data_IF_086297235085
#
_entry.id   IF_086297235085
#
_cell.length_a   1.000
_cell.length_b   1.000
_cell.length_c   1.000
_cell.angle_alpha   90.00
_cell.angle_beta   90.00
_cell.angle_gamma   90.00
#
_symmetry.space_group_name_H-M   'P 1'
#
loop_
_entity.id
_entity.type
_entity.pdbx_description
1 polymer ?
#
# COMPACT_ATOMS: atom_id res chain seq x y z
N UNK A 1 -9.58 25.79 21.58
CA UNK A 1 -8.54 25.15 21.38
C UNK A 1 -8.33 24.22 20.10
N UNK A 2 -7.02 24.94 19.25
CA UNK A 2 -7.05 24.36 17.75
C UNK A 2 -6.79 22.78 18.17
N UNK A 3 -7.87 21.69 16.96
CA UNK A 3 -7.41 20.12 17.28
C UNK A 3 -5.89 19.99 17.30
N UNK A 4 -5.57 19.14 18.34
CA UNK A 4 -4.32 18.11 17.85
C UNK A 4 -4.58 16.72 17.04
N UNK A 5 -3.54 16.39 15.80
CA UNK A 5 -4.24 14.98 15.35
C UNK A 5 -2.05 14.56 15.63
N UNK A 6 -2.48 13.17 15.54
CA UNK A 6 -1.24 12.39 15.52
C UNK A 6 -1.35 11.46 13.93
N UNK A 7 -0.22 12.48 13.16
CA UNK A 7 0.05 11.52 12.00
C UNK A 7 1.62 10.46 11.76
N UNK A 8 0.85 9.25 10.95
CA UNK A 8 1.61 8.55 11.03
C UNK A 8 2.06 7.73 9.61
N UNK A 9 2.95 8.01 9.42
CA UNK A 9 3.28 7.85 8.13
C UNK A 9 3.63 6.37 7.41
N UNK A 10 3.09 5.70 7.15
CA UNK A 10 3.64 4.04 6.91
C UNK A 10 4.16 3.79 5.66
N UNK A 11 5.81 4.28 5.10
CA UNK A 11 6.41 4.53 3.78
C UNK A 11 6.51 3.35 3.29
N UNK A 12 5.98 3.51 2.10
CA UNK A 12 5.78 2.72 1.07
C UNK A 12 4.38 1.77 0.70
N UNK A 13 3.80 1.51 2.36
CA UNK A 13 2.63 0.84 1.96
C UNK A 13 1.37 1.15 1.60
N UNK A 14 1.71 0.94 0.18
CA UNK A 14 0.44 0.58 -0.91
C UNK A 14 -0.18 -0.09 -0.94
N UNK A 15 -2.08 0.41 -1.18
CA UNK A 15 -2.82 -0.69 -0.85
C UNK A 15 -3.68 -1.00 -2.34
N UNK A 16 -3.04 -0.55 -3.39
CA UNK A 16 -3.71 -1.30 -4.37
C UNK A 16 -3.04 -0.14 -5.72
N UNK A 17 -2.81 -0.21 -7.12
CA UNK A 17 -2.18 1.02 -8.14
C UNK A 17 -2.99 1.89 -8.04
N UNK A 18 -2.38 2.88 -8.21
CA UNK A 18 -3.44 4.41 -8.42
C UNK A 18 -3.90 4.19 -10.31
N UNK A 19 -5.01 5.02 -10.40
CA UNK A 19 -5.81 5.29 -11.74
C UNK A 19 -5.02 5.25 -12.96
N UNK A 20 -3.79 5.86 -12.66
CA UNK A 20 -2.73 6.00 -13.35
C UNK A 20 -1.42 4.85 -13.81
N UNK A 21 -1.69 3.99 -12.88
CA UNK A 21 -0.35 2.85 -12.61
C UNK A 21 0.40 2.36 -14.21
N UNK A 22 -0.64 2.74 -14.86
CA UNK A 22 -0.38 2.20 -16.14
C UNK A 22 1.01 3.23 -17.66
N UNK A 23 0.58 4.50 -16.55
CA UNK A 23 1.30 5.25 -17.09
C UNK A 23 2.79 5.18 -16.75
N UNK A 24 3.32 4.60 -15.47
CA UNK A 24 4.41 4.30 -14.48
C UNK A 24 4.73 2.86 -14.80
N UNK A 25 4.44 2.08 -15.45
CA UNK A 25 4.55 0.74 -15.51
C UNK A 25 4.65 -0.18 -14.32
N UNK A 26 3.40 0.44 -13.49
CA UNK A 26 2.63 -0.08 -11.96
C UNK A 26 1.41 -0.65 -12.24
N UNK A 27 1.14 -0.85 -13.20
CA UNK A 27 -0.30 -1.93 -13.62
C UNK A 27 0.03 -3.29 -12.96
N UNK A 28 -0.98 -3.65 -11.66
CA UNK A 28 -1.25 -4.11 -10.83
C UNK A 28 -0.66 -4.26 -9.82
N UNK A 29 0.12 -3.16 -9.34
CA UNK A 29 0.90 -3.00 -8.34
C UNK A 29 -0.69 -3.11 -7.10
N UNK A 30 0.14 -3.74 -5.74
CA UNK A 30 -0.31 -4.01 -4.35
C UNK A 30 0.33 -4.32 -3.84
N UNK A 31 0.95 -3.89 -2.91
CA UNK A 31 1.95 -4.07 -1.66
C UNK A 31 1.12 -4.44 -0.95
N UNK A 32 0.20 -4.23 -0.05
CA UNK A 32 -0.72 -4.33 1.04
C UNK A 32 -1.08 -5.76 0.72
N UNK A 33 -1.68 -5.92 -0.38
CA UNK A 33 -2.69 -6.95 -0.61
C UNK A 33 -1.80 -7.96 -1.22
N UNK A 34 -1.12 -8.08 -2.28
CA UNK A 34 0.51 -9.10 -2.38
C UNK A 34 1.11 -9.42 -0.88
N UNK A 35 1.37 -9.04 0.23
CA UNK A 35 1.77 -9.30 1.59
C UNK A 35 1.18 -9.94 2.36
N UNK A 36 -0.17 -9.21 2.35
CA UNK A 36 -1.45 -10.69 2.86
C UNK A 36 -1.52 -11.84 2.56
N UNK A 37 -1.33 -12.12 0.70
CA UNK A 37 -1.50 -13.30 -0.04
C UNK A 37 -0.27 -13.91 0.54
N UNK A 38 1.08 -13.43 0.49
CA UNK A 38 2.44 -14.73 0.89
C UNK A 38 2.30 -14.79 2.27
N UNK A 39 1.60 -13.85 3.09
CA UNK A 39 1.61 -14.10 4.79
C UNK A 39 0.54 -15.29 4.52
N UNK A 40 -0.64 -15.18 4.24
CA UNK A 40 -1.28 -16.15 4.01
C UNK A 40 -1.17 -17.56 3.29
N UNK A 41 -0.24 -17.66 2.74
CA UNK A 41 0.27 -18.65 2.04
C UNK A 41 2.08 -19.46 2.22
N UNK A 42 2.08 -18.70 3.60
CA UNK A 42 3.27 -19.18 4.76
C UNK A 42 4.62 -18.92 3.80
N UNK A 43 4.81 -17.48 3.13
CA UNK A 43 5.81 -17.31 1.95
C UNK A 43 6.47 -16.52 2.67
N UNK A 44 6.31 -15.95 3.68
CA UNK A 44 6.69 -14.34 4.26
C UNK A 44 7.70 -14.90 5.76
#
# INVERSE_FOLDING_TARGET
>A
MKGRAFLIVLDSVGCGGAPDAADFGDEGANTLGHIAEACAAGRA
#
